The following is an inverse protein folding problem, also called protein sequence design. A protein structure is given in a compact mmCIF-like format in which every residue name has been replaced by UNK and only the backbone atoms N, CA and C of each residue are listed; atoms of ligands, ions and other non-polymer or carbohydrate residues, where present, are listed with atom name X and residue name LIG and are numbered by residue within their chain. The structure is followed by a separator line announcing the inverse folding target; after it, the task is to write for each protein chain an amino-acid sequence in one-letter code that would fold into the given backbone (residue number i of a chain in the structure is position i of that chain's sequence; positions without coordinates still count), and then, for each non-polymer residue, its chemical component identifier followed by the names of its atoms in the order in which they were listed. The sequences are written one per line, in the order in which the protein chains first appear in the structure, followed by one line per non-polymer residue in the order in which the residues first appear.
data_IF_352151761830
#
_entry.id   IF_352151761830
#
_cell.length_a   1.000
_cell.length_b   1.000
_cell.length_c   1.000
_cell.angle_alpha   90.00
_cell.angle_beta   90.00
_cell.angle_gamma   90.00
#
_symmetry.space_group_name_H-M   'P 1'
#
loop_
_entity.id
_entity.type
_entity.pdbx_description
1 polymer ?
#
# COMPACT_ATOMS: atom_id res chain seq x y z
N UNK A 1 5.49 -10.56 -14.11
CA UNK A 1 5.08 -9.68 -14.72
C UNK A 1 4.14 -10.76 -15.44
N UNK A 2 2.61 -10.52 -15.03
CA UNK A 2 1.42 -11.48 -16.26
C UNK A 2 0.54 -10.28 -16.71
N UNK A 3 -0.33 -11.11 -17.58
CA UNK A 3 -0.91 -10.35 -18.55
C UNK A 3 -2.41 -11.14 -18.18
N UNK A 4 -3.31 -10.47 -18.21
CA UNK A 4 -5.09 -10.95 -17.79
C UNK A 4 -5.18 -10.00 -18.90
N UNK A 5 -6.65 -11.24 -19.18
CA UNK A 5 -7.68 -10.85 -20.79
C UNK A 5 -8.95 -11.17 -19.65
N UNK A 6 -10.23 -10.27 -19.70
CA UNK A 6 -11.25 -10.15 -19.20
C UNK A 6 -12.64 -10.09 -20.52
N UNK A 7 -13.05 -10.91 -20.89
CA UNK A 7 -13.95 -10.90 -21.97
C UNK A 7 -15.41 -11.14 -21.24
N UNK A 8 -16.77 -10.00 -21.40
CA UNK A 8 -17.55 -10.10 -21.35
C UNK A 8 -18.47 -9.82 -22.72
N UNK A 9 -19.33 -11.00 -23.13
CA UNK A 9 -20.25 -11.06 -23.88
C UNK A 9 -21.43 -10.47 -23.54
N UNK A 10 -22.23 -9.48 -24.48
CA UNK A 10 -23.51 -9.02 -24.12
C UNK A 10 -24.15 -9.33 -25.20
N UNK A 11 -25.59 -8.57 -25.32
CA UNK A 11 -26.30 -8.39 -26.63
C UNK A 11 -26.03 -7.10 -27.02
N UNK A 12 -26.72 -7.20 -28.10
CA UNK A 12 -26.61 -5.41 -28.69
C UNK A 12 -26.64 -4.48 -27.49
N UNK A 13 -25.34 -4.12 -27.61
CA UNK A 13 -24.88 -2.83 -26.52
C UNK A 13 -25.35 -1.48 -27.54
N UNK A 14 -26.14 -0.28 -26.94
CA UNK A 14 -26.26 0.53 -27.65
C UNK A 14 -25.44 1.54 -27.83
N UNK A 15 -25.07 2.00 -29.36
CA UNK A 15 -23.76 2.97 -29.19
C UNK A 15 -23.82 3.82 -28.70
N UNK A 16 -24.36 4.86 -28.18
CA UNK A 16 -24.34 5.77 -27.36
C UNK A 16 -24.09 5.57 -25.79
N UNK A 17 -23.74 4.34 -24.93
CA UNK A 17 -23.19 4.72 -23.93
C UNK A 17 -21.79 3.08 -24.14
N UNK A 18 -21.17 3.18 -24.81
CA UNK A 18 -19.92 2.46 -25.36
C UNK A 18 -18.73 2.67 -24.90
N UNK A 19 -18.77 4.34 -25.07
CA UNK A 19 -18.09 4.88 -25.00
C UNK A 19 -17.39 5.66 -23.28
N UNK A 20 -18.51 5.36 -22.86
CA UNK A 20 -19.11 5.67 -21.14
C UNK A 20 -18.47 4.33 -20.50
N UNK A 21 -19.74 3.19 -20.94
CA UNK A 21 -19.18 2.40 -19.96
C UNK A 21 -18.16 1.88 -20.26
N UNK A 22 -16.97 1.68 -21.41
CA UNK A 22 -15.63 1.47 -21.32
C UNK A 22 -14.69 2.64 -20.63
N UNK A 23 -15.09 3.85 -20.19
CA UNK A 23 -14.37 4.45 -18.87
C UNK A 23 -14.71 3.84 -17.65
N UNK A 24 -16.41 3.40 -17.30
CA UNK A 24 -16.76 3.04 -15.75
C UNK A 24 -15.67 1.97 -16.03
N UNK A 25 -15.60 0.91 -16.83
CA UNK A 25 -14.93 -0.18 -16.83
C UNK A 25 -13.70 -0.22 -16.30
N UNK A 26 -12.64 0.54 -17.23
CA UNK A 26 -11.72 1.48 -16.57
C UNK A 26 -11.17 2.09 -15.17
N UNK A 27 -12.03 2.86 -14.78
CA UNK A 27 -11.61 3.10 -13.25
C UNK A 27 -12.51 2.57 -12.56
N UNK A 28 -13.11 1.56 -12.74
CA UNK A 28 -14.01 0.77 -11.53
C UNK A 28 -12.32 -0.68 -11.54
N UNK A 29 -11.96 -1.13 -12.70
CA UNK A 29 -10.53 -2.36 -12.40
C UNK A 29 -9.40 -1.41 -12.31
N UNK A 30 -9.13 -0.37 -12.03
CA UNK A 30 -8.22 0.84 -11.37
C UNK A 30 -8.27 0.64 -10.26
N UNK A 31 -9.29 0.75 -9.53
CA UNK A 31 -9.58 1.68 -7.98
C UNK A 31 -9.65 -0.49 -7.60
N UNK A 32 -10.28 -1.09 -8.45
CA UNK A 32 -9.66 -2.62 -7.33
C UNK A 32 -8.61 -3.18 -7.59
N UNK A 33 -7.75 -2.66 -8.77
CA UNK A 33 -6.57 -3.22 -8.59
C UNK A 33 -5.88 -2.40 -7.43
N UNK A 34 -5.97 -0.99 -6.70
CA UNK A 34 -5.38 -0.65 -5.83
C UNK A 34 -6.15 -1.08 -4.53
N UNK A 35 -7.81 -1.58 -4.12
CA UNK A 35 -8.29 -1.75 -2.79
C UNK A 35 -7.94 -3.26 -2.64
N UNK A 36 -7.00 -3.98 -3.98
CA UNK A 36 -6.44 -5.11 -3.67
C UNK A 36 -4.23 -5.18 -3.45
N UNK A 37 -4.32 -4.24 -3.18
CA UNK A 37 -2.81 -4.17 -3.10
C UNK A 37 -2.20 -4.63 -4.30
N UNK A 38 -2.53 -4.78 -5.82
CA UNK A 38 -1.87 -4.76 -7.02
C UNK A 38 -0.97 -3.53 -7.78
N UNK A 39 -0.25 -4.06 -8.53
CA UNK A 39 0.40 -3.11 -9.17
C UNK A 39 0.09 -3.19 -11.14
N UNK A 40 0.10 -2.46 -11.65
CA UNK A 40 -0.62 -2.43 -13.08
C UNK A 40 0.21 -1.87 -13.91
N UNK A 41 0.99 -2.45 -15.01
CA UNK A 41 1.48 -1.47 -16.12
C UNK A 41 0.61 -0.59 -17.22
N UNK A 42 -0.41 -1.09 -17.54
CA UNK A 42 -1.29 -0.66 -18.26
C UNK A 42 -2.61 -1.26 -18.39
N UNK A 43 -3.95 -0.81 -18.07
CA UNK A 43 -5.24 -1.13 -18.15
C UNK A 43 -5.79 -0.88 -19.78
N UNK A 44 -6.23 -1.34 -20.47
CA UNK A 44 -7.11 -1.42 -21.61
C UNK A 44 -8.08 -1.93 -21.81
N UNK A 45 -9.37 -0.76 -22.43
CA UNK A 45 -10.61 -1.70 -22.52
C UNK A 45 -10.98 -0.92 -23.66
N UNK A 46 -11.18 -2.34 -24.26
CA UNK A 46 -11.95 -2.29 -25.76
C UNK A 46 -13.07 -3.02 -25.97
N UNK A 47 -14.05 -2.98 -27.47
CA UNK A 47 -15.23 -2.90 -27.27
C UNK A 47 -15.68 -3.37 -28.68
N UNK A 48 -16.59 -4.43 -29.25
CA UNK A 48 -17.52 -4.17 -30.10
C UNK A 48 -19.01 -4.19 -29.73
N UNK A 49 -20.10 -4.60 -30.82
CA UNK A 49 -21.48 -4.37 -30.07
C UNK A 49 -22.09 -5.44 -29.15
N UNK A 50 -21.57 -6.17 -29.12
CA UNK A 50 -21.51 -7.79 -28.30
C UNK A 50 -20.51 -8.17 -27.38
N UNK A 51 -19.74 -7.33 -27.14
CA UNK A 51 -18.61 -7.67 -26.41
C UNK A 51 -17.83 -6.79 -25.69
N UNK A 52 -16.88 -6.69 -24.60
CA UNK A 52 -15.95 -5.74 -23.47
C UNK A 52 -15.08 -6.54 -23.61
N UNK A 53 -13.60 -6.19 -24.18
CA UNK A 53 -12.31 -6.80 -23.37
C UNK A 53 -11.65 -5.97 -22.64
N UNK A 54 -11.35 -6.71 -21.81
CA UNK A 54 -10.76 -5.68 -20.57
C UNK A 54 -8.74 -6.41 -20.58
N UNK A 55 -8.06 -5.39 -20.96
CA UNK A 55 -6.26 -6.39 -20.86
C UNK A 55 -5.59 -5.17 -19.67
N UNK A 56 -5.63 -6.50 -19.05
CA UNK A 56 -4.50 -5.83 -17.85
C UNK A 56 -2.99 -6.25 -18.40
N UNK A 57 -1.90 -5.52 -18.12
CA UNK A 57 -0.45 -5.48 -18.53
C UNK A 57 0.07 -5.19 -17.33
N UNK A 58 1.30 -6.25 -16.80
CA UNK A 58 2.31 -5.95 -16.37
C UNK A 58 1.37 -5.98 -14.51
N UNK A 59 0.56 -6.68 -14.18
CA UNK A 59 -0.40 -7.56 -13.18
C UNK A 59 0.53 -8.21 -12.11
N UNK A 60 0.73 -7.38 -10.86
CA UNK A 60 1.70 -8.30 -10.00
C UNK A 60 1.05 -7.34 -8.67
N UNK A 61 1.65 -8.77 -7.48
CA UNK A 61 0.83 -8.19 -6.19
C UNK A 61 2.21 -6.96 -5.96
N UNK A 62 1.46 -5.70 -5.47
CA UNK A 62 1.87 -4.70 -4.85
C UNK A 62 2.68 -5.13 -3.75
N UNK A 63 3.78 -5.80 -3.77
CA UNK A 63 4.61 -5.78 -2.72
C UNK A 63 5.22 -4.56 -1.67
N UNK A 64 4.65 -3.50 -2.02
CA UNK A 64 4.87 -2.42 -1.24
C UNK A 64 4.83 -2.18 0.48
N UNK A 65 6.18 -2.77 0.85
CA UNK A 65 6.02 -2.82 2.41
C UNK A 65 5.19 -1.80 3.35
N UNK A 66 4.51 -1.44 3.49
CA UNK A 66 3.58 -1.10 4.51
C UNK A 66 4.67 -0.66 6.13
N UNK A 67 5.50 0.51 5.46
CA UNK A 67 6.57 0.74 6.89
C UNK A 67 5.07 1.19 8.01
N UNK A 68 4.96 0.67 8.73
CA UNK A 68 4.68 1.20 9.83
C UNK A 68 5.38 2.07 10.78
N UNK A 69 5.40 3.10 10.63
CA UNK A 69 6.36 3.97 11.76
C UNK A 69 5.20 4.12 13.19
N UNK A 70 6.07 3.29 13.78
CA UNK A 70 5.57 3.06 15.50
C UNK A 70 6.35 4.66 16.52
N UNK A 71 5.50 5.54 17.03
CA UNK A 71 5.46 6.36 17.84
C UNK A 71 6.00 5.57 19.17
N UNK A 72 7.40 6.13 19.95
CA UNK A 72 8.07 5.44 21.27
C UNK A 72 7.75 6.94 22.30
N UNK A 73 8.41 6.59 23.31
CA UNK A 73 8.54 7.63 24.17
C UNK A 73 9.58 8.87 23.55
N UNK A 74 9.47 10.21 24.55
CA UNK A 74 10.25 11.34 23.75
C UNK A 74 11.79 10.89 23.75
N UNK A 75 12.92 11.83 23.32
CA UNK A 75 13.90 11.25 23.11
C UNK A 75 14.55 11.72 24.45
N UNK A 76 14.25 12.89 25.33
CA UNK A 76 14.78 13.25 26.70
C UNK A 76 14.02 12.15 27.60
N UNK A 77 13.20 11.14 27.11
CA UNK A 77 12.43 9.94 28.37
C UNK A 77 13.54 8.95 28.13
N UNK A 78 14.14 8.69 26.79
CA UNK A 78 14.24 7.24 26.17
C UNK A 78 16.07 7.00 26.32
N UNK A 79 16.85 8.15 26.48
CA UNK A 79 17.86 8.40 27.01
C UNK A 79 18.65 8.56 28.80
N UNK A 80 19.07 8.52 29.44
CA UNK A 80 19.79 9.14 30.51
C UNK A 80 20.80 10.12 30.52
N UNK A 81 20.95 10.36 30.55
CA UNK A 81 22.40 11.95 30.93
C UNK A 81 23.30 11.26 30.40
N UNK A 82 23.56 9.69 30.35
CA UNK A 82 24.87 9.45 29.88
C UNK A 82 24.82 8.75 28.81
N UNK A 83 23.91 9.10 27.95
CA UNK A 83 23.47 8.06 26.20
C UNK A 83 22.52 6.54 26.89
N UNK A 84 22.45 6.21 27.55
CA UNK A 84 22.45 4.57 27.84
C UNK A 84 20.63 4.67 27.90
N UNK A 85 20.11 3.67 26.90
CA UNK A 85 18.85 3.22 26.96
C UNK A 85 18.20 3.00 28.75
N UNK A 86 16.89 4.10 28.60
CA UNK A 86 16.17 3.88 29.79
C UNK A 86 15.57 2.93 29.85
N UNK A 87 14.83 2.66 30.64
CA UNK A 87 13.43 1.50 31.16
C UNK A 87 12.72 1.81 30.06
N UNK A 88 11.79 3.27 29.45
CA UNK A 88 11.20 3.19 28.87
C UNK A 88 11.36 3.18 27.71
N UNK A 89 12.33 3.36 26.62
CA UNK A 89 12.76 2.96 25.75
C UNK A 89 13.31 1.21 25.88
N UNK A 90 14.11 0.50 26.46
CA UNK A 90 13.77 -0.77 26.83
C UNK A 90 12.21 -1.64 26.39
N UNK A 91 11.55 -0.88 27.46
CA UNK A 91 10.03 -1.24 27.45
C UNK A 91 9.28 -1.39 26.40
N UNK A 92 9.26 0.04 25.49
CA UNK A 92 9.15 0.34 23.98
C UNK A 92 9.79 -0.96 22.82
N UNK A 93 10.75 -0.72 23.06
CA UNK A 93 11.49 -2.44 22.43
C UNK A 93 10.92 -2.88 22.37
N UNK A 94 10.93 -4.04 23.38
CA UNK A 94 10.33 -5.16 24.09
C UNK A 94 8.76 -5.75 23.56
N UNK A 95 8.50 -4.25 23.52
CA UNK A 95 6.68 -4.23 23.02
C UNK A 95 6.74 -4.30 21.53
N UNK A 96 7.84 -3.62 20.78
CA UNK A 96 7.84 -3.75 19.76
C UNK A 96 8.68 -5.07 19.01
N UNK A 97 9.19 -5.47 19.71
CA UNK A 97 10.02 -7.04 19.36
C UNK A 97 11.25 -5.92 18.28
N UNK A 98 11.80 -5.44 18.69
CA UNK A 98 13.24 -4.64 18.34
C UNK A 98 14.03 -4.43 18.94
N UNK A 99 15.59 -3.72 18.15
CA UNK A 99 16.84 -3.99 18.92
C UNK A 99 17.14 -2.43 19.23
N UNK A 100 17.96 -1.97 19.70
CA UNK A 100 18.14 -0.58 20.58
C UNK A 100 18.77 0.32 18.62
N UNK A 101 19.49 -0.70 17.61
CA UNK A 101 19.55 -0.38 16.36
C UNK A 101 18.57 0.16 15.42
N UNK A 102 17.80 -0.44 15.74
CA UNK A 102 15.87 -0.18 15.34
C UNK A 102 15.64 1.71 15.40
N UNK A 103 16.12 1.67 16.34
CA UNK A 103 15.33 3.14 16.94
C UNK A 103 15.98 4.34 15.83
N UNK A 104 14.75 4.75 16.01
CA UNK A 104 15.45 6.14 15.02
C UNK A 104 14.37 7.60 15.59
N UNK A 105 15.32 8.87 15.56
CA UNK A 105 14.76 9.85 16.46
C UNK A 105 14.32 10.54 15.13
N UNK A 106 12.71 11.04 15.24
CA UNK A 106 12.60 11.92 14.53
C UNK A 106 11.56 13.20 15.06
N UNK A 107 11.56 14.27 14.44
CA UNK A 107 10.64 15.72 15.16
C UNK A 107 9.00 15.09 15.46
N UNK A 108 8.35 15.70 16.28
CA UNK A 108 7.43 16.01 16.62
C UNK A 108 6.56 16.79 17.15
N UNK A 109 6.07 17.53 16.30
CA UNK A 109 5.18 19.21 16.53
C UNK A 109 6.40 19.93 17.64
N UNK A 110 7.79 19.89 17.15
CA UNK A 110 8.97 20.84 18.13
C UNK A 110 9.87 19.94 18.97
N UNK A 111 9.52 18.36 19.31
CA UNK A 111 10.01 17.73 20.16
C UNK A 111 10.21 16.21 19.48
N UNK A 112 11.39 15.61 19.82
CA UNK A 112 12.27 14.41 19.32
C UNK A 112 11.43 13.61 20.31
N UNK A 113 10.91 12.26 19.15
CA UNK A 113 10.73 10.91 19.48
C UNK A 113 11.35 10.16 18.89
N UNK A 114 11.51 8.85 20.09
CA UNK A 114 12.07 7.59 19.18
C UNK A 114 10.94 6.91 18.51
N UNK A 115 11.18 6.45 17.24
CA UNK A 115 10.30 5.81 16.68
C UNK A 115 11.06 4.39 16.12
N UNK A 116 10.31 3.53 16.23
CA UNK A 116 10.60 2.06 15.28
C UNK A 116 10.05 1.78 13.96
N UNK A 117 10.71 1.94 12.67
CA UNK A 117 10.28 1.50 11.79
C UNK A 117 10.31 -0.47 11.38
N UNK A 118 9.01 -0.92 11.33
CA UNK A 118 8.36 -2.38 10.69
C UNK A 118 7.96 -2.59 9.80
N UNK A 119 8.49 -3.25 8.79
CA UNK A 119 7.67 -3.57 7.66
C UNK A 119 6.55 -5.01 8.65
N UNK A 120 5.73 -3.92 7.97
CA UNK A 120 4.13 -4.93 8.25
C UNK A 120 3.74 -5.95 7.26
N UNK A 121 4.38 -7.09 8.55
CA UNK A 121 4.29 -8.74 7.70
C UNK A 121 2.84 -8.41 6.93
N UNK A 122 2.74 -8.57 5.95
CA UNK A 122 1.14 -8.80 4.86
C UNK A 122 0.93 -9.77 5.51
N UNK A 123 -0.65 -9.85 6.43
CA UNK A 123 -1.62 -11.13 7.16
C UNK A 123 -2.26 -11.77 5.22
N UNK A 124 -1.03 -12.82 4.89
CA UNK A 124 -1.74 -13.78 4.31
C UNK A 124 -2.81 -14.51 4.41
#
# INVERSE_FOLDING_TARGET
MSKYLLEIGVEEFPSAYINSTKKQLEEKFKKLIEENKLSLEEIKVESTPRRFAILLDGLEENKSEELISVKGPSKKIAYDNEGNPSKALLGFLRGQKADISDVIIKDFKGEEYVYVEKKKKALL
#
